data_IF_141529345199
#
_entry.id   IF_141529345199
#
_cell.length_a   1.000
_cell.length_b   1.000
_cell.length_c   1.000
_cell.angle_alpha   90.00
_cell.angle_beta   90.00
_cell.angle_gamma   90.00
#
_symmetry.space_group_name_H-M   'P 1'
#
loop_
_entity.id
_entity.type
_entity.pdbx_description
1 polymer ?
#
# COMPACT_ATOMS: atom_id res chain seq x y z
N UNK A 1 15.14 -3.08 -11.18
CA UNK A 1 14.75 -2.86 -9.26
C UNK A 1 14.48 -4.11 -8.65
N UNK A 2 13.62 -4.87 -9.42
CA UNK A 2 12.97 -5.91 -8.83
C UNK A 2 13.51 -7.38 -8.66
N UNK A 3 14.11 -7.56 -9.71
CA UNK A 3 15.05 -8.95 -9.98
C UNK A 3 15.38 -9.26 -8.57
N UNK A 4 16.22 -8.39 -8.11
CA UNK A 4 16.98 -9.40 -6.52
C UNK A 4 15.68 -9.41 -5.33
N UNK A 5 15.02 -8.84 -5.27
CA UNK A 5 13.50 -8.99 -4.71
C UNK A 5 12.76 -10.11 -5.29
N UNK A 6 12.43 -10.19 -6.42
CA UNK A 6 11.74 -11.44 -7.24
C UNK A 6 12.81 -12.54 -6.75
N UNK A 7 14.10 -12.84 -6.79
CA UNK A 7 15.04 -13.79 -6.47
C UNK A 7 14.92 -14.14 -4.98
N UNK A 8 14.89 -13.38 -3.69
CA UNK A 8 14.81 -13.40 -2.42
C UNK A 8 13.58 -14.15 -1.98
N UNK A 9 12.30 -13.75 -2.85
CA UNK A 9 11.20 -14.31 -2.34
C UNK A 9 11.05 -15.39 -2.91
N UNK A 10 11.53 -15.94 -4.41
CA UNK A 10 11.70 -17.28 -4.99
C UNK A 10 12.46 -18.39 -4.28
N UNK A 11 13.55 -17.94 -3.30
CA UNK A 11 14.33 -18.48 -2.03
C UNK A 11 13.51 -19.04 -0.85
N UNK A 12 12.36 -17.85 -0.49
CA UNK A 12 11.38 -18.47 0.31
C UNK A 12 10.76 -19.12 -0.04
N UNK A 13 9.92 -19.02 -1.62
CA UNK A 13 8.62 -19.76 -1.71
C UNK A 13 8.77 -19.93 -3.42
N UNK A 14 9.47 -21.05 -4.00
CA UNK A 14 10.23 -20.94 -5.17
C UNK A 14 8.62 -21.33 -6.32
N UNK A 15 8.06 -21.85 -5.87
CA UNK A 15 6.41 -22.21 -6.78
C UNK A 15 5.39 -21.57 -6.65
N UNK A 16 5.77 -20.58 -5.58
CA UNK A 16 4.34 -19.39 -5.67
C UNK A 16 5.18 -17.97 -5.95
N UNK A 17 6.03 -18.27 -6.75
CA UNK A 17 6.98 -16.61 -6.99
C UNK A 17 6.72 -16.73 -8.48
N UNK A 18 6.58 -15.44 -8.99
CA UNK A 18 6.81 -14.84 -10.49
C UNK A 18 7.17 -14.05 -10.77
N UNK A 19 8.21 -13.66 -11.25
CA UNK A 19 8.40 -12.38 -11.91
C UNK A 19 7.79 -11.63 -13.51
N UNK A 20 7.26 -10.09 -12.97
CA UNK A 20 6.89 -9.76 -14.05
C UNK A 20 7.41 -8.57 -14.09
N UNK A 21 7.25 -8.24 -15.62
CA UNK A 21 8.16 -7.24 -16.56
C UNK A 21 7.63 -6.06 -16.24
N UNK A 22 6.36 -5.47 -15.72
CA UNK A 22 5.86 -4.44 -15.25
C UNK A 22 4.65 -4.60 -14.44
N UNK A 23 4.36 -4.08 -13.40
CA UNK A 23 3.09 -4.05 -12.88
C UNK A 23 3.08 -2.11 -11.93
N UNK A 24 2.56 -1.63 -12.61
CA UNK A 24 2.61 -0.29 -12.52
C UNK A 24 2.93 0.62 -10.92
N UNK A 25 3.69 1.59 -11.41
CA UNK A 25 4.09 2.25 -10.17
C UNK A 25 5.35 2.82 -10.00
N UNK A 26 6.48 3.07 -11.12
CA UNK A 26 8.08 2.33 -11.55
C UNK A 26 8.30 3.76 -10.35
N UNK A 27 8.16 4.41 -9.29
CA UNK A 27 8.20 5.49 -8.21
C UNK A 27 8.31 4.30 -6.99
N UNK A 28 7.72 3.02 -6.63
CA UNK A 28 7.32 2.70 -6.04
C UNK A 28 8.34 1.21 -5.82
N UNK A 29 9.25 1.00 -7.23
CA UNK A 29 10.18 -0.31 -7.82
C UNK A 29 10.65 -0.36 -6.30
N UNK A 30 10.83 -1.52 -6.28
CA UNK A 30 10.27 -2.76 -5.91
C UNK A 30 8.80 -3.21 -5.80
N UNK A 31 7.91 -2.88 -6.77
CA UNK A 31 6.44 -3.54 -6.47
C UNK A 31 6.39 -5.18 -6.13
N UNK A 32 5.57 -5.56 -5.25
CA UNK A 32 5.12 -7.06 -5.51
C UNK A 32 3.52 -6.84 -4.74
N UNK A 33 2.91 -7.90 -5.39
CA UNK A 33 1.82 -8.16 -5.52
C UNK A 33 1.41 -9.36 -4.84
N UNK A 34 0.38 -9.56 -3.93
CA UNK A 34 0.27 -10.75 -3.00
C UNK A 34 -1.07 -11.17 -3.14
N UNK A 35 -1.30 -12.62 -3.84
CA UNK A 35 -3.10 -13.36 -4.28
C UNK A 35 -3.08 -13.83 -3.46
N UNK A 36 -4.03 -14.61 -3.10
CA UNK A 36 -5.61 -14.06 -3.88
C UNK A 36 -5.95 -12.59 -3.77
N UNK A 37 -5.37 -12.12 -2.12
CA UNK A 37 -5.72 -10.68 -1.69
C UNK A 37 -5.73 -10.00 -2.33
N UNK A 38 -5.13 -9.79 -3.30
CA UNK A 38 -4.70 -7.99 -4.40
C UNK A 38 -3.90 -7.16 -3.71
N UNK A 39 -3.07 -7.43 -2.73
CA UNK A 39 -2.14 -6.83 -1.72
C UNK A 39 -0.99 -6.27 -2.31
N UNK A 40 -0.67 -5.06 -2.84
CA UNK A 40 0.30 -4.05 -3.24
C UNK A 40 1.24 -3.59 -2.13
N UNK A 41 2.39 -4.39 -2.63
CA UNK A 41 3.85 -3.48 -1.84
C UNK A 41 4.54 -2.73 -2.55
N UNK A 42 5.13 -1.70 -2.30
CA UNK A 42 6.44 -1.17 -2.86
C UNK A 42 7.33 -0.89 -1.76
N UNK A 43 8.97 -0.29 -2.68
CA UNK A 43 10.00 -0.03 -2.27
C UNK A 43 10.72 -1.11 -1.36
N UNK A 44 10.14 -2.41 -1.48
CA UNK A 44 10.37 -3.94 -1.16
C UNK A 44 11.95 -3.95 -1.19
N UNK A 45 12.47 -4.31 -0.10
CA UNK A 45 14.30 -4.69 0.02
C UNK A 45 14.25 -6.47 -0.37
N UNK A 46 15.15 -7.13 -0.74
CA UNK A 46 15.26 -7.98 -0.50
C UNK A 46 15.58 -9.20 0.70
N UNK A 47 16.32 -8.15 1.45
CA UNK A 47 16.34 -8.33 2.74
C UNK A 47 15.08 -8.71 3.93
N UNK A 48 13.69 -7.74 3.47
CA UNK A 48 12.73 -7.77 3.58
C UNK A 48 11.36 -8.85 3.20
N UNK A 49 12.18 -9.66 2.19
CA UNK A 49 11.40 -10.99 1.55
C UNK A 49 10.91 -12.04 2.45
N UNK A 50 11.96 -13.02 3.58
CA UNK A 50 11.14 -13.56 4.49
C UNK A 50 9.97 -12.84 5.75
N UNK A 51 10.34 -11.78 5.75
CA UNK A 51 9.16 -11.19 6.74
C UNK A 51 8.27 -10.68 6.04
N UNK A 52 8.06 -10.16 4.77
CA UNK A 52 6.64 -10.46 4.09
C UNK A 52 6.25 -11.73 3.67
N UNK A 53 6.46 -12.28 3.66
CA UNK A 53 5.82 -14.10 3.22
C UNK A 53 5.67 -14.71 4.53
N UNK A 54 6.10 -14.46 5.94
CA UNK A 54 6.03 -15.19 7.13
C UNK A 54 4.85 -13.69 7.75
N UNK A 55 4.78 -12.36 7.33
CA UNK A 55 3.78 -11.63 7.11
C UNK A 55 2.23 -12.26 6.78
N UNK A 56 2.24 -12.27 5.30
CA UNK A 56 1.03 -13.01 4.62
C UNK A 56 0.89 -14.23 5.06
N UNK A 57 1.74 -15.15 5.63
CA UNK A 57 0.87 -16.57 5.54
C UNK A 57 0.75 -16.90 7.13
N UNK A 58 0.95 -15.58 8.22
CA UNK A 58 0.24 -15.80 9.33
C UNK A 58 -0.94 -14.38 9.70
N UNK A 59 -1.25 -14.08 8.19
CA UNK A 59 -2.57 -13.49 7.70
C UNK A 59 -2.27 -11.77 8.35
N UNK A 60 -1.39 -11.37 8.04
CA UNK A 60 -0.99 -9.82 9.07
C UNK A 60 -0.08 -9.40 7.73
N UNK A 61 -0.21 -7.97 7.48
CA UNK A 61 0.61 -6.92 6.62
C UNK A 61 1.87 -6.46 6.85
N UNK A 62 2.66 -6.55 6.11
CA UNK A 62 4.04 -5.88 6.32
C UNK A 62 3.42 -4.06 6.22
N UNK A 63 2.73 -3.65 7.61
CA UNK A 63 2.63 -2.07 6.93
C UNK A 63 3.15 -1.16 6.02
N UNK A 64 5.17 -1.13 6.80
CA UNK A 64 5.89 0.07 6.19
C UNK A 64 6.05 -0.18 4.55
N UNK A 65 5.46 -1.48 3.91
CA UNK A 65 5.64 -1.89 2.60
C UNK A 65 4.75 -1.54 1.83
N UNK A 66 3.18 -1.66 2.39
CA UNK A 66 1.89 -1.68 2.42
C UNK A 66 1.37 -0.96 1.54
N UNK A 67 0.70 -0.67 0.11
CA UNK A 67 0.13 0.39 -0.54
C UNK A 67 -0.82 0.17 -0.55
N UNK A 68 -1.66 -0.72 -0.16
CA UNK A 68 -3.40 -0.78 -0.09
C UNK A 68 -3.51 -2.19 -1.15
N UNK A 69 -5.10 -2.75 -1.13
CA UNK A 69 -5.86 -3.57 -1.78
C UNK A 69 -6.19 -3.23 -3.04
N UNK A 70 -6.27 -3.97 -4.20
CA UNK A 70 -6.54 -3.99 -5.60
C UNK A 70 -7.88 -3.75 -5.56
N UNK A 71 -9.08 -4.37 -4.88
CA UNK A 71 -10.50 -4.22 -4.34
C UNK A 71 -10.50 -2.99 -3.68
N UNK A 72 -10.07 -1.85 -3.38
CA UNK A 72 -10.30 -0.56 -2.61
C UNK A 72 -10.07 0.37 -3.23
N UNK A 73 -10.81 1.55 -3.11
CA UNK A 73 -10.21 2.70 -3.63
C UNK A 73 -9.38 3.23 -3.14
N UNK A 74 -9.31 4.64 -3.21
CA UNK A 74 -7.56 5.18 -2.99
C UNK A 74 -7.94 6.11 -1.38
N UNK A 75 -8.93 6.74 -0.91
CA UNK A 75 -9.83 7.17 0.04
C UNK A 75 -9.87 6.05 0.87
N UNK A 76 -10.29 4.77 0.53
CA UNK A 76 -10.38 3.60 1.99
C UNK A 76 -9.16 3.14 2.57
N UNK A 77 -8.31 2.64 1.21
CA UNK A 77 -6.79 2.16 1.46
C UNK A 77 -6.30 3.11 2.20
N UNK A 78 -6.22 4.85 2.57
CA UNK A 78 -5.75 5.67 3.55
C UNK A 78 -6.56 5.16 4.75
N UNK A 79 -7.51 5.68 4.89
CA UNK A 79 -8.51 4.97 6.20
C UNK A 79 -7.85 3.74 6.59
N UNK A 80 -7.76 2.99 5.64
CA UNK A 80 -7.34 1.76 6.66
C UNK A 80 -5.98 1.55 6.90
N UNK A 81 -5.08 2.06 6.06
CA UNK A 81 -3.85 2.36 6.60
C UNK A 81 -3.82 3.22 7.84
N UNK A 82 -4.52 4.36 8.42
CA UNK A 82 -4.34 5.29 8.95
C UNK A 82 -4.76 4.42 10.64
N UNK A 83 -6.01 3.36 10.61
CA UNK A 83 -6.52 2.81 11.34
C UNK A 83 -5.54 1.89 11.70
N UNK A 84 -4.97 1.30 11.06
CA UNK A 84 -3.85 0.06 11.40
C UNK A 84 -2.59 0.55 12.24
N UNK A 85 -2.39 2.23 11.65
CA UNK A 85 -1.14 3.15 12.43
C UNK A 85 -1.86 2.94 13.92
N UNK A 86 -2.72 3.18 14.01
CA UNK A 86 -3.45 3.68 15.46
C UNK A 86 -3.73 2.86 16.12
N UNK A 87 -3.80 1.61 15.79
CA UNK A 87 -4.87 0.39 16.50
C UNK A 87 -3.59 -0.94 16.44
N UNK A 88 -2.51 -0.68 16.08
CA UNK A 88 -1.77 -1.78 15.70
C UNK A 88 -2.42 -2.88 14.84
N UNK A 89 -3.75 -3.06 14.52
CA UNK A 89 -4.20 -4.63 14.27
C UNK A 89 -3.97 -4.57 12.47
N UNK A 90 -2.85 -5.46 12.31
CA UNK A 90 -2.12 -5.36 10.97
C UNK A 90 -3.03 -7.17 9.97
N UNK A 91 -4.03 -7.48 10.78
CA UNK A 91 -4.89 -8.64 9.96
C UNK A 91 -5.02 -8.09 8.66
N UNK A 92 -5.05 -9.34 7.45
CA UNK A 92 -5.38 -9.04 5.88
C UNK A 92 -7.29 -8.24 5.93
N UNK A 93 -7.86 -9.20 6.69
CA UNK A 93 -9.05 -8.68 6.72
C UNK A 93 -9.77 -8.24 7.70
N UNK A 94 -8.85 -7.41 8.45
CA UNK A 94 -9.58 -6.26 9.27
C UNK A 94 -9.70 -5.16 9.09
N UNK A 95 -10.57 -4.61 9.11
CA UNK A 95 -11.08 -2.91 8.98
C UNK A 95 -12.09 -2.71 7.42
N UNK A 96 -12.64 -4.11 6.92
CA UNK A 96 -13.51 -3.71 5.87
C UNK A 96 -14.59 -2.72 5.83
N UNK A 97 -14.55 -1.63 4.42
CA UNK A 97 -14.99 -0.08 4.03
C UNK A 97 -16.58 -0.83 4.11
N UNK A 98 -17.35 0.05 5.26
CA UNK A 98 -18.70 -0.01 5.30
C UNK A 98 -19.31 1.08 4.48
N UNK A 99 -18.51 2.34 4.29
CA UNK A 99 -19.33 3.47 3.64
C UNK A 99 -18.26 4.60 3.50
N UNK A 100 -17.93 4.95 2.35
CA UNK A 100 -17.42 6.00 1.41
C UNK A 100 -18.20 7.54 0.90
N UNK A 101 -17.90 8.28 1.46
CA UNK A 101 -18.53 9.49 1.07
C UNK A 101 -17.90 10.33 0.76
N UNK A 102 -18.40 10.98 -0.47
CA UNK A 102 -17.12 12.17 -0.63
C UNK A 102 -18.05 13.41 0.00
N UNK A 103 -17.60 14.16 0.48
CA UNK A 103 -18.20 15.66 1.29
C UNK A 103 -17.76 16.68 1.10
N UNK A 104 -16.82 16.87 0.25
CA UNK A 104 -15.99 17.97 -0.51
C UNK A 104 -15.18 17.05 -1.72
N UNK A 105 -14.91 18.25 -2.09
CA UNK A 105 -13.37 18.30 -3.35
C UNK A 105 -12.16 17.60 -2.78
N UNK A 106 -11.93 16.86 -3.42
CA UNK A 106 -10.92 16.13 -2.30
C UNK A 106 -10.87 15.40 -0.92
N UNK A 107 -12.51 15.31 -0.42
CA UNK A 107 -12.49 15.22 1.00
C UNK A 107 -13.10 13.89 1.05
N UNK A 108 -13.33 12.82 1.87
CA UNK A 108 -14.29 11.74 2.00
C UNK A 108 -14.54 11.64 3.40
N UNK A 109 -15.55 11.05 3.95
CA UNK A 109 -15.90 10.59 5.06
C UNK A 109 -16.17 8.90 4.68
N UNK A 110 -14.99 7.96 5.36
CA UNK A 110 -14.60 6.77 5.31
C UNK A 110 -14.99 5.76 6.91
N UNK A 111 -16.74 5.14 6.50
CA UNK A 111 -16.82 4.07 7.73
C UNK A 111 -16.17 2.94 7.19
N UNK A 112 -15.23 2.75 8.48
CA UNK A 112 -14.55 0.55 8.57
C UNK A 112 -15.21 0.18 9.24
N UNK A 113 -15.15 -0.75 9.65
CA UNK A 113 -15.92 -1.65 10.55
C UNK A 113 -14.52 -1.68 11.80
N UNK A 114 -14.95 -1.58 13.53
CA UNK A 114 -14.42 -1.75 14.30
C UNK A 114 -13.46 -0.11 14.50
N UNK A 115 -13.69 0.56 13.65
CA UNK A 115 -13.34 2.26 13.52
C UNK A 115 -14.46 3.11 13.65
N UNK A 116 -14.47 4.69 14.30
CA UNK A 116 -14.89 4.98 13.92
C UNK A 116 -14.84 6.32 12.49
N UNK A 117 -15.65 6.77 11.67
CA UNK A 117 -15.47 7.61 10.82
C UNK A 117 -14.53 7.98 10.71
N UNK A 118 -13.51 7.91 9.47
CA UNK A 118 -12.10 8.78 9.35
C UNK A 118 -12.50 10.06 8.16
N UNK A 119 -12.63 11.26 8.45
CA UNK A 119 -12.26 12.07 7.14
C UNK A 119 -10.99 12.00 6.85
N UNK A 120 -10.86 11.63 5.17
CA UNK A 120 -9.55 11.59 4.27
C UNK A 120 -9.81 13.01 3.84
N UNK A 121 -8.55 13.65 3.22
CA UNK A 121 -8.08 14.44 2.07
C UNK A 121 -7.11 14.17 1.54
N UNK A 122 -7.11 14.16 0.35
CA UNK A 122 -6.43 14.65 -0.90
C UNK A 122 -4.92 15.28 -0.65
N UNK A 123 -3.43 15.17 -0.13
CA UNK A 123 -2.94 16.02 -0.15
C UNK A 123 -1.77 15.96 -1.72
N UNK A 124 -1.30 17.63 -2.17
CA UNK A 124 -0.35 17.22 -3.09
C UNK A 124 1.02 17.61 -2.74
N UNK A 125 1.42 16.59 -2.91
CA UNK A 125 3.43 16.67 -2.14
C UNK A 125 4.83 16.45 -3.60
N UNK A 126 5.32 17.50 -3.60
CA UNK A 126 6.14 17.86 -3.92
C UNK A 126 7.26 17.34 -3.54
N UNK A 127 8.12 16.44 -5.27
CA UNK A 127 9.95 15.78 -4.67
C UNK A 127 10.34 16.65 -5.80
N UNK A 128 11.29 16.82 -5.25
CA UNK A 128 12.61 17.80 -5.81
C UNK A 128 13.59 16.76 -6.65
N UNK A 129 13.31 15.54 -6.18
CA UNK A 129 14.01 14.29 -7.19
C UNK A 129 12.71 13.51 -8.19
N UNK A 130 12.92 13.17 -9.22
CA UNK A 130 13.02 12.30 -10.27
C UNK A 130 11.70 11.14 -9.33
N UNK A 131 10.65 11.34 -9.43
CA UNK A 131 9.44 10.46 -9.41
C UNK A 131 9.53 9.25 -10.23
N UNK A 132 10.17 8.97 -11.09
CA UNK A 132 10.24 7.62 -11.91
C UNK A 132 11.43 7.96 -13.22
N UNK A 133 12.00 6.51 -13.64
CA UNK A 133 13.15 6.48 -14.01
C UNK A 133 12.70 7.23 -15.19
N UNK A 134 11.53 7.63 -15.61
CA UNK A 134 11.50 8.34 -17.01
C UNK A 134 11.42 9.60 -16.82
N UNK A 135 11.36 10.37 -15.91
CA UNK A 135 10.83 11.76 -15.52
C UNK A 135 11.98 12.04 -13.97
N UNK A 136 12.96 12.21 -14.67
CA UNK A 136 14.10 12.88 -13.27
C UNK A 136 13.85 13.99 -12.53
N UNK A 137 13.03 14.78 -13.24
CA UNK A 137 13.22 16.18 -12.79
C UNK A 137 11.88 16.18 -11.32
N UNK A 138 11.51 17.32 -11.09
CA UNK A 138 10.64 17.41 -9.88
C UNK A 138 9.25 17.29 -10.42
N UNK A 139 8.68 16.36 -9.19
CA UNK A 139 7.50 15.77 -9.83
C UNK A 139 6.29 16.10 -8.77
N UNK A 140 5.32 16.05 -8.77
CA UNK A 140 3.88 16.00 -7.97
C UNK A 140 3.23 14.69 -7.86
N UNK A 141 3.61 14.16 -6.58
CA UNK A 141 2.30 13.24 -6.29
C UNK A 141 1.45 13.24 -5.28
N UNK A 142 0.08 12.59 -5.64
CA UNK A 142 -0.59 12.42 -4.25
C UNK A 142 -0.65 11.75 -3.23
N UNK A 143 -1.00 12.03 -2.14
CA UNK A 143 -0.83 11.93 -0.75
C UNK A 143 -2.35 11.23 -0.19
N UNK A 144 -2.48 11.01 1.22
CA UNK A 144 -3.70 11.62 1.90
C UNK A 144 -3.25 11.47 3.35
N UNK A 145 -4.37 12.66 3.86
CA UNK A 145 -3.90 13.26 5.65
C UNK A 145 -5.72 13.05 6.00
N UNK A 146 -6.06 12.61 7.19
CA UNK A 146 -6.64 12.68 8.21
C UNK A 146 -6.61 14.23 8.25
N UNK A 147 -8.12 14.62 8.15
CA UNK A 147 -8.69 16.11 8.04
C UNK A 147 -9.26 16.64 9.32
N UNK A 148 -8.64 17.40 10.67
CA UNK A 148 -9.26 17.24 11.95
C UNK A 148 -7.82 17.05 12.76
N UNK A 149 -6.36 17.00 12.78
CA UNK A 149 -5.53 17.34 13.83
C UNK A 149 -5.42 19.06 14.62
#
# INVERSE_FOLDING_TARGET
MGRPVAAALAAERPENTWECTHIGGDRFAANVLVLPHGLYYGQVLPSEAPRLVAAHESGQLLLERHRGRSAYTAPVQAAQHFTRQRTGNLSVDSHPPLSVERVAEGVWDVQLEDAPTLRVATTQHRSDSGLTCKAPGPGTFRGFTRAGS
#
